data_IF_827363448188
#
_entry.id   IF_827363448188
#
_cell.length_a   1.000
_cell.length_b   1.000
_cell.length_c   1.000
_cell.angle_alpha   90.00
_cell.angle_beta   90.00
_cell.angle_gamma   90.00
#
_symmetry.space_group_name_H-M   'P 1'
#
loop_
_entity.id
_entity.type
_entity.pdbx_description
1 polymer ?
#
# COMPACT_ATOMS: atom_id res chain seq x y z
N UNK A 1 18.43 -7.60 -1.69
CA UNK A 1 17.12 -7.27 -1.77
C UNK A 1 16.17 -7.99 -0.93
N UNK A 2 15.14 -7.94 -0.45
CA UNK A 2 14.11 -8.39 -0.09
C UNK A 2 12.60 -8.29 -0.47
N UNK A 3 12.12 -8.88 -0.78
CA UNK A 3 10.47 -9.41 -1.91
C UNK A 3 9.81 -10.26 -0.50
N UNK A 4 8.51 -9.63 -0.59
CA UNK A 4 7.08 -10.61 -0.26
C UNK A 4 6.54 -10.23 -0.86
N UNK A 5 5.86 -11.98 -1.40
CA UNK A 5 5.24 -12.43 -2.55
C UNK A 5 3.46 -12.21 -2.10
N UNK A 6 2.90 -12.06 -2.65
CA UNK A 6 1.66 -12.49 -1.86
C UNK A 6 0.87 -13.93 -2.92
N UNK A 7 1.07 -14.70 -2.27
CA UNK A 7 1.08 -16.44 -2.70
C UNK A 7 0.40 -17.02 -2.10
N UNK A 8 -0.86 -17.36 -2.00
CA UNK A 8 -2.23 -18.19 -1.23
C UNK A 8 -1.57 -19.10 -0.56
N UNK A 9 -0.11 -20.13 -1.30
CA UNK A 9 0.30 -21.11 -0.54
C UNK A 9 1.57 -21.11 0.66
N UNK A 10 2.04 -19.56 0.55
CA UNK A 10 2.86 -19.16 1.37
C UNK A 10 2.30 -18.65 2.44
N UNK A 11 0.94 -18.60 2.61
CA UNK A 11 0.42 -17.54 3.23
C UNK A 11 -0.22 -18.23 4.53
N UNK A 12 -0.79 -17.80 5.58
CA UNK A 12 -1.64 -18.16 7.00
C UNK A 12 -3.03 -17.84 6.45
N UNK A 13 -3.62 -18.66 6.99
CA UNK A 13 -5.35 -18.54 7.15
C UNK A 13 -5.55 -18.59 9.01
N UNK A 14 -6.15 -17.08 8.66
CA UNK A 14 -7.15 -16.69 9.90
C UNK A 14 -7.90 -16.01 10.05
N UNK A 15 -8.63 -15.73 11.10
CA UNK A 15 -9.66 -14.43 11.19
C UNK A 15 -9.25 -13.59 11.92
N UNK A 16 -9.44 -12.28 11.67
CA UNK A 16 -8.70 -10.84 12.09
C UNK A 16 -10.27 -10.04 12.31
N UNK A 17 -10.11 -9.64 13.93
CA UNK A 17 -11.07 -8.49 14.24
C UNK A 17 -12.58 -9.01 14.26
N UNK A 18 -12.40 -10.48 14.55
CA UNK A 18 -13.89 -10.75 14.02
C UNK A 18 -14.57 -10.95 13.11
N UNK A 19 -13.73 -10.90 11.78
CA UNK A 19 -14.20 -10.97 10.99
C UNK A 19 -14.92 -12.41 10.47
N UNK A 20 -15.93 -12.18 9.16
CA UNK A 20 -16.73 -12.96 8.62
C UNK A 20 -16.33 -14.24 8.64
N UNK A 21 -14.87 -13.93 8.14
CA UNK A 21 -14.23 -15.87 7.91
C UNK A 21 -12.82 -15.73 7.79
N UNK A 22 -11.98 -16.70 7.58
CA UNK A 22 -10.63 -16.85 7.55
C UNK A 22 -9.97 -16.20 6.05
N UNK A 23 -9.24 -15.53 6.59
CA UNK A 23 -8.20 -14.86 5.35
C UNK A 23 -7.25 -15.43 5.33
N UNK A 24 -6.21 -15.02 4.07
CA UNK A 24 -5.19 -15.72 4.11
C UNK A 24 -3.86 -14.07 4.10
N UNK A 25 -2.99 -14.20 5.24
CA UNK A 25 -2.59 -13.69 5.45
C UNK A 25 -0.82 -13.75 5.51
N UNK A 26 -0.03 -13.02 5.13
CA UNK A 26 1.34 -13.08 5.04
C UNK A 26 1.55 -11.68 5.65
N UNK A 27 2.06 -11.86 7.02
CA UNK A 27 2.80 -10.62 7.71
C UNK A 27 4.02 -10.04 6.98
N UNK A 28 4.08 -10.24 6.29
CA UNK A 28 5.27 -9.70 4.87
C UNK A 28 6.61 -8.72 5.68
N UNK A 29 6.16 -7.53 5.97
CA UNK A 29 7.30 -6.78 7.11
C UNK A 29 7.07 -6.77 8.17
N UNK A 30 7.81 -6.07 9.11
CA UNK A 30 7.40 -5.93 10.63
C UNK A 30 8.49 -4.41 11.08
N UNK A 31 8.26 -3.65 12.22
CA UNK A 31 8.75 -2.82 12.83
C UNK A 31 10.27 -3.37 12.51
N UNK A 32 11.21 -4.28 12.61
CA UNK A 32 12.61 -4.51 12.54
C UNK A 32 13.04 -4.26 10.94
N UNK A 33 12.27 -4.16 9.90
CA UNK A 33 12.44 -3.95 8.66
C UNK A 33 13.02 -2.66 8.24
N UNK A 34 12.83 -1.59 9.17
CA UNK A 34 12.43 0.09 8.63
C UNK A 34 13.34 0.52 9.83
N UNK A 35 13.64 1.59 9.54
CA UNK A 35 14.14 2.43 10.49
C UNK A 35 13.40 3.72 10.77
N UNK A 36 12.33 4.29 9.75
CA UNK A 36 10.99 5.25 10.18
C UNK A 36 9.92 4.49 11.18
N UNK A 37 9.15 5.23 11.62
CA UNK A 37 8.25 4.61 12.50
C UNK A 37 6.97 3.46 11.87
N UNK A 38 7.24 2.74 10.52
CA UNK A 38 6.81 1.99 10.32
C UNK A 38 6.32 0.78 11.55
N UNK A 39 4.96 -0.10 11.41
CA UNK A 39 5.00 -1.07 12.60
C UNK A 39 4.83 -2.76 11.49
N UNK A 40 4.08 -2.35 10.44
CA UNK A 40 3.91 -3.60 9.13
C UNK A 40 3.74 -2.76 8.01
N UNK A 41 4.01 -3.85 7.02
CA UNK A 41 3.35 -4.27 5.91
C UNK A 41 2.72 -5.53 5.87
N UNK A 42 1.68 -5.69 5.74
CA UNK A 42 0.63 -6.99 5.66
C UNK A 42 0.37 -7.05 3.86
N UNK A 43 0.50 -8.38 3.59
CA UNK A 43 -0.69 -8.63 2.43
C UNK A 43 -1.61 -9.60 2.59
N UNK A 44 -2.62 -9.37 2.31
CA UNK A 44 -4.07 -10.53 2.46
C UNK A 44 -4.54 -10.72 1.37
N UNK A 45 -5.20 -11.90 1.23
CA UNK A 45 -6.23 -12.36 0.27
C UNK A 45 -7.56 -12.55 1.07
N UNK A 46 -8.21 -12.13 0.76
CA UNK A 46 -9.27 -12.38 1.16
C UNK A 46 -10.84 -12.94 0.38
N UNK A 47 -11.12 -14.51 0.35
CA UNK A 47 -11.55 -15.21 -0.14
C UNK A 47 -13.25 -14.56 -0.50
N UNK A 48 -14.15 -14.94 -0.92
CA UNK A 48 -15.39 -14.67 -1.02
C UNK A 48 -16.05 -14.75 0.48
N UNK A 49 -16.85 -13.49 1.14
CA UNK A 49 -17.41 -14.18 2.16
C UNK A 49 -16.18 -13.70 3.59
N UNK A 50 -14.98 -13.54 3.34
CA UNK A 50 -14.09 -12.83 4.33
C UNK A 50 -13.81 -11.76 4.32
N UNK A 51 -13.11 -11.15 5.24
CA UNK A 51 -12.55 -9.64 5.96
C UNK A 51 -12.27 -9.13 6.85
N UNK A 52 -11.66 -8.06 7.44
CA UNK A 52 -11.17 -8.09 8.68
C UNK A 52 -12.90 -7.35 9.25
N UNK A 53 -12.76 -7.65 10.62
CA UNK A 53 -14.42 -7.20 11.36
C UNK A 53 -13.63 -5.80 12.01
N UNK A 54 -15.11 -5.00 11.97
CA UNK A 54 -14.98 -3.70 12.60
C UNK A 54 -13.96 -3.49 13.79
N UNK A 55 -12.98 -2.64 14.05
CA UNK A 55 -12.16 -2.30 15.21
C UNK A 55 -11.82 -1.02 15.07
N UNK A 56 -10.66 -0.62 16.38
CA UNK A 56 -10.57 0.99 16.43
C UNK A 56 -9.23 0.72 17.19
N UNK A 57 -8.18 1.50 17.29
CA UNK A 57 -7.31 1.69 17.85
C UNK A 57 -6.35 2.97 17.60
N UNK A 58 -5.77 3.55 18.78
CA UNK A 58 -5.40 4.51 19.26
C UNK A 58 -3.59 4.84 18.75
N UNK A 59 -2.81 3.81 18.84
CA UNK A 59 -1.83 3.51 18.79
C UNK A 59 -0.78 3.75 17.25
N UNK A 60 -1.83 4.07 16.38
CA UNK A 60 -1.19 3.86 15.17
C UNK A 60 -2.22 4.50 14.21
N UNK A 61 -1.76 4.50 12.91
CA UNK A 61 -2.55 5.00 11.66
C UNK A 61 -2.68 3.75 10.61
N UNK A 62 -3.25 3.73 9.96
CA UNK A 62 -3.41 2.55 8.84
C UNK A 62 -3.50 2.99 7.69
N UNK A 63 -3.22 2.00 6.15
CA UNK A 63 -3.79 3.07 4.96
C UNK A 63 -4.33 1.17 4.85
N UNK A 64 -5.86 1.13 4.48
CA UNK A 64 -6.14 0.05 3.74
C UNK A 64 -6.13 0.08 2.31
N UNK A 65 -5.46 -0.80 1.41
CA UNK A 65 -5.54 -0.62 0.31
C UNK A 65 -5.96 -2.45 -0.89
N UNK A 66 -7.09 -1.77 -1.29
CA UNK A 66 -7.31 -3.10 -2.57
C UNK A 66 -6.85 -2.85 -3.97
N UNK A 67 -5.97 -4.00 -4.69
CA UNK A 67 -5.71 -3.23 -6.03
C UNK A 67 -6.61 -3.84 -7.01
N UNK A 68 -7.72 -4.22 -6.80
CA UNK A 68 -8.40 -4.86 -7.63
C UNK A 68 -9.89 -5.55 -7.24
N UNK A 69 -10.84 -5.54 -7.92
CA UNK A 69 -12.25 -6.34 -7.12
C UNK A 69 -13.19 -5.41 -6.70
N UNK A 70 -13.50 -5.73 -5.57
CA UNK A 70 -14.80 -4.76 -4.89
C UNK A 70 -14.81 -5.43 -3.78
N UNK A 71 -14.59 -4.53 -2.82
CA UNK A 71 -14.92 -4.47 -1.18
C UNK A 71 -15.96 -3.55 -0.75
N UNK A 72 -16.37 -3.73 0.69
CA UNK A 72 -17.12 -3.53 1.40
C UNK A 72 -16.10 -2.65 2.28
N UNK A 73 -16.04 -1.79 2.46
CA UNK A 73 -15.15 -0.55 3.36
C UNK A 73 -15.82 0.10 4.54
N UNK A 74 -15.42 -0.45 5.90
CA UNK A 74 -16.02 0.62 6.84
C UNK A 74 -15.14 1.78 7.41
N UNK A 75 -15.61 2.73 7.17
CA UNK A 75 -15.18 3.49 8.46
C UNK A 75 -15.85 4.51 9.41
N UNK A 76 -15.71 4.76 10.67
CA UNK A 76 -16.14 5.44 11.40
C UNK A 76 -18.12 4.55 11.40
N UNK A 77 -18.18 3.60 11.39
CA UNK A 77 -19.37 2.87 11.11
C UNK A 77 -20.12 2.95 10.35
N UNK A 78 -19.60 3.75 9.31
CA UNK A 78 -20.16 3.67 8.00
C UNK A 78 -19.71 2.68 6.95
N UNK A 79 -20.33 2.20 6.20
CA UNK A 79 -19.50 1.19 5.30
C UNK A 79 -20.54 1.71 3.79
N UNK A 80 -19.45 1.66 2.94
CA UNK A 80 -19.77 1.48 1.24
C UNK A 80 -18.92 0.71 0.65
N UNK A 81 -19.33 0.43 -0.62
CA UNK A 81 -19.07 -0.71 -1.53
C UNK A 81 -17.99 0.04 -3.02
N UNK A 82 -16.49 -0.06 -2.59
CA UNK A 82 -15.75 0.40 -3.65
C UNK A 82 -14.97 -0.54 -4.42
N UNK A 83 -15.21 0.05 -5.91
CA UNK A 83 -15.00 -0.86 -6.89
C UNK A 83 -13.70 -0.72 -7.54
N UNK A 84 -13.22 -1.82 -7.74
CA UNK A 84 -11.68 -1.44 -8.18
C UNK A 84 -10.37 -1.49 -7.48
N UNK A 85 -8.83 -0.96 -7.87
CA UNK A 85 -8.58 -0.39 -6.87
C UNK A 85 -8.36 1.05 -5.97
N UNK A 86 -8.17 0.92 -4.74
CA UNK A 86 -8.06 1.94 -3.71
C UNK A 86 -7.39 1.98 -2.69
N UNK A 87 -7.14 3.27 -1.93
CA UNK A 87 -6.98 3.39 -0.74
C UNK A 87 -7.52 4.08 0.16
N UNK A 88 -7.91 3.83 1.22
CA UNK A 88 -8.48 4.57 2.42
C UNK A 88 -7.42 4.43 3.81
N UNK A 89 -7.02 6.19 4.16
CA UNK A 89 -6.70 6.10 5.15
C UNK A 89 -7.45 5.90 6.17
N UNK A 90 -6.93 5.35 7.35
CA UNK A 90 -7.55 5.05 8.85
C UNK A 90 -6.88 6.03 9.84
N UNK A 91 -7.45 6.87 10.35
CA UNK A 91 -6.77 7.61 11.49
C UNK A 91 -6.71 6.89 13.26
N UNK A 92 -5.52 7.63 13.62
CA UNK A 92 -5.84 7.22 14.97
C UNK A 92 -7.39 7.64 15.75
N UNK A 93 -7.45 6.31 16.71
CA UNK A 93 -8.95 6.51 16.94
C UNK A 93 -10.41 6.20 15.75
N UNK A 94 -9.96 6.09 14.74
CA UNK A 94 -11.03 5.91 14.42
C UNK A 94 -11.76 4.10 13.84
N UNK A 95 -12.65 4.17 14.05
CA UNK A 95 -13.04 2.09 13.54
C UNK A 95 -13.35 2.37 12.26
N UNK A 96 -12.73 0.94 11.88
CA UNK A 96 -12.64 0.65 10.68
C UNK A 96 -12.34 -0.69 9.94
N UNK A 97 -13.13 -1.30 8.99
CA UNK A 97 -12.89 -2.57 8.68
C UNK A 97 -13.21 -3.14 7.10
N UNK A 98 -13.41 -4.05 6.53
CA UNK A 98 -13.04 -4.30 4.98
C UNK A 98 -13.88 -6.05 4.93
N UNK A 99 -14.96 -6.23 4.15
CA UNK A 99 -15.50 -7.52 4.15
C UNK A 99 -15.53 -7.53 2.05
N UNK A 100 -15.05 -8.65 1.96
CA UNK A 100 -15.48 -9.18 0.64
C UNK A 100 -16.61 -9.87 0.34
N UNK A 101 -17.59 -9.31 -0.37
CA UNK A 101 -18.89 -9.35 -0.74
C UNK A 101 -19.03 -9.69 -2.02
N UNK A 102 -17.98 -9.97 -2.62
CA UNK A 102 -18.27 -10.58 -4.10
C UNK A 102 -17.87 -11.47 -3.94
N UNK A 103 -17.59 -12.58 -5.43
CA UNK A 103 -17.56 -14.11 -5.33
C UNK A 103 -16.04 -14.53 -6.00
N UNK A 104 -15.21 -13.39 -5.80
CA UNK A 104 -13.83 -13.61 -6.25
C UNK A 104 -13.04 -13.27 -4.90
N UNK A 105 -11.59 -13.77 -5.20
CA UNK A 105 -10.63 -13.26 -4.12
C UNK A 105 -10.28 -11.66 -4.47
N UNK A 106 -10.06 -10.97 -3.30
CA UNK A 106 -9.86 -9.47 -3.32
C UNK A 106 -8.15 -9.71 -2.60
N UNK A 107 -7.50 -8.85 -3.76
CA UNK A 107 -6.68 -8.49 -2.70
C UNK A 107 -6.40 -7.30 -1.80
N UNK A 108 -5.44 -7.67 -1.32
CA UNK A 108 -5.57 -6.09 -0.23
C UNK A 108 -3.85 -6.31 0.35
N UNK A 109 -3.53 -4.92 0.93
CA UNK A 109 -2.16 -4.66 1.27
C UNK A 109 -2.61 -3.82 2.80
N UNK A 110 -2.44 -3.92 4.04
CA UNK A 110 -2.10 -2.73 5.07
C UNK A 110 -1.07 -2.25 5.60
N UNK A 111 -0.96 -1.20 5.89
CA UNK A 111 0.20 -0.35 6.07
C UNK A 111 -0.16 0.21 7.58
N UNK A 112 0.47 0.22 8.28
CA UNK A 112 0.67 0.63 9.63
C UNK A 112 1.85 1.38 10.13
N UNK A 113 1.55 2.91 10.46
CA UNK A 113 2.59 3.47 11.07
C UNK A 113 2.22 3.88 12.58
N UNK A 114 2.91 3.91 13.54
CA UNK A 114 2.75 3.79 14.94
C UNK A 114 2.16 5.70 14.90
N UNK A 115 1.48 5.82 16.35
CA UNK A 115 0.87 6.75 16.51
C UNK A 115 1.89 6.60 17.96
N UNK A 116 2.66 8.21 18.26
CA UNK A 116 3.41 7.95 19.65
C UNK A 116 2.52 8.60 20.59
N UNK A 117 1.92 9.71 20.39
CA UNK A 117 1.14 11.02 21.00
C UNK A 117 0.22 10.50 21.62
N UNK A 118 -1.05 9.50 21.35
CA UNK A 118 -2.00 8.89 21.73
C UNK A 118 -1.67 7.89 22.99
N UNK A 119 -2.10 7.94 23.80
CA UNK A 119 -2.29 6.59 24.78
C UNK A 119 -3.03 5.47 23.91
N UNK A 120 -2.46 4.32 24.03
CA UNK A 120 -2.60 3.04 23.59
C UNK A 120 -3.96 2.59 23.60
N UNK A 121 -4.96 2.30 23.42
CA UNK A 121 -6.44 1.61 23.29
C UNK A 121 -6.35 1.01 21.66
N UNK A 122 -7.02 -0.27 22.14
CA UNK A 122 -7.66 -1.40 21.47
C UNK A 122 -9.13 -1.72 21.49
N UNK A 123 -9.98 -1.50 20.73
CA UNK A 123 -11.47 -1.97 20.76
C UNK A 123 -11.97 -3.04 19.23
N UNK A 124 -11.79 -4.51 20.20
CA UNK A 124 -12.94 -5.56 18.58
C UNK A 124 -14.42 -4.48 18.54
N UNK A 125 -15.27 -4.94 18.37
CA UNK A 125 -16.52 -4.49 18.33
C UNK A 125 -17.45 -6.08 17.71
N UNK A 126 -16.32 -6.98 17.30
CA UNK A 126 -17.26 -8.23 17.29
C UNK A 126 -17.83 -8.40 16.13
N UNK A 127 -18.03 -7.34 15.01
CA UNK A 127 -19.30 -6.95 14.26
C UNK A 127 -18.05 -6.92 12.83
N UNK A 128 -18.34 -8.39 11.70
CA UNK A 128 -18.05 -8.53 10.54
C UNK A 128 -18.43 -7.62 9.61
N UNK A 129 -19.44 -6.74 10.12
CA UNK A 129 -20.02 -5.65 8.30
C UNK A 129 -20.95 -6.41 7.69
N UNK A 130 -21.58 -7.57 7.94
CA UNK A 130 -22.01 -8.16 6.49
C UNK A 130 -23.89 -7.93 6.90
N UNK A 131 -24.22 -7.95 5.65
CA UNK A 131 -25.58 -7.02 5.33
C UNK A 131 -25.98 -5.92 5.86
N UNK A 132 -25.29 -4.77 6.24
CA UNK A 132 -25.40 -3.59 7.02
C UNK A 132 -25.63 -3.01 5.33
N UNK A 133 -26.40 -1.70 6.03
CA UNK A 133 -26.92 -0.85 5.14
C UNK A 133 -25.45 -0.07 4.47
N UNK A 134 -25.51 0.32 3.21
CA UNK A 134 -24.33 1.03 2.61
C UNK A 134 -24.64 2.05 1.91
N UNK A 135 -23.85 3.22 2.48
CA UNK A 135 -23.74 4.26 2.13
C UNK A 135 -22.98 4.74 1.14
N UNK A 136 -22.99 5.83 0.65
CA UNK A 136 -22.29 6.50 -1.00
C UNK A 136 -21.12 6.32 -0.58
N UNK A 137 -20.09 6.42 -1.81
CA UNK A 137 -18.58 5.77 -1.49
C UNK A 137 -18.22 7.47 -1.67
N UNK A 138 -18.70 8.36 -1.72
CA UNK A 138 -18.09 10.12 -1.25
C UNK A 138 -18.51 10.37 0.52
N UNK A 139 -19.15 9.53 1.18
CA UNK A 139 -18.91 9.61 2.40
C UNK A 139 -17.99 8.79 3.56
N UNK A 140 -17.08 8.22 2.51
CA UNK A 140 -15.65 7.48 3.07
C UNK A 140 -14.49 8.17 2.46
N UNK A 141 -13.21 8.27 2.86
CA UNK A 141 -11.56 8.55 2.57
C UNK A 141 -11.46 7.79 1.83
N UNK A 142 -12.16 8.32 0.02
CA UNK A 142 -11.49 6.85 -0.93
C UNK A 142 -10.50 7.42 -1.68
N UNK A 143 -8.91 7.10 -2.33
CA UNK A 143 -8.60 7.51 -3.00
C UNK A 143 -8.68 6.04 -3.98
N UNK A 144 -8.85 6.68 -5.08
CA UNK A 144 -9.11 5.49 -6.45
C UNK A 144 -7.47 5.31 -6.68
N UNK A 145 -7.10 4.43 -7.63
CA UNK A 145 -6.31 4.20 -8.49
C UNK A 145 -7.30 3.78 -9.49
N UNK A 146 -7.04 5.34 -10.52
CA UNK A 146 -7.58 6.21 -11.30
C UNK A 146 -6.99 6.20 -12.44
N UNK A 147 -6.30 5.32 -13.65
CA UNK A 147 -5.49 6.15 -14.49
C UNK A 147 -5.66 7.08 -14.98
N UNK A 148 -7.07 7.68 -15.47
CA UNK A 148 -7.46 8.98 -15.96
C UNK A 148 -7.03 10.46 -15.10
N UNK A 149 -6.73 10.20 -13.70
CA UNK A 149 -6.48 11.28 -12.92
C UNK A 149 -4.68 11.14 -13.34
N UNK A 150 -3.61 10.41 -13.25
CA UNK A 150 -1.99 10.30 -13.83
C UNK A 150 -1.70 11.62 -14.96
N UNK A 151 -0.45 11.59 -14.65
CA UNK A 151 -0.11 12.90 -15.07
C UNK A 151 1.41 12.40 -15.93
N UNK A 152 2.03 12.40 -16.93
CA UNK A 152 3.16 12.50 -17.06
C UNK A 152 4.00 13.11 -16.63
N UNK A 153 5.17 12.51 -15.99
CA UNK A 153 6.48 13.33 -15.58
C UNK A 153 7.58 12.19 -15.63
N UNK A 154 8.87 12.81 -15.62
CA UNK A 154 10.10 12.17 -15.57
C UNK A 154 10.23 11.92 -14.32
N UNK A 155 10.54 10.51 -13.55
CA UNK A 155 10.49 10.64 -11.98
C UNK A 155 12.08 10.18 -11.67
N UNK A 156 12.87 10.73 -10.95
CA UNK A 156 13.61 10.20 -10.78
C UNK A 156 14.52 10.53 -11.37
N UNK A 157 14.72 10.87 -12.91
CA UNK A 157 16.24 11.11 -13.66
C UNK A 157 15.78 9.82 -14.17
N UNK A 158 15.30 9.11 -14.43
CA UNK A 158 14.27 7.91 -14.97
C UNK A 158 14.14 7.91 -16.64
N UNK A 159 14.37 6.97 -17.31
CA UNK A 159 13.95 7.09 -18.59
C UNK A 159 12.61 6.73 -19.42
N UNK A 160 12.38 8.18 -19.84
CA UNK A 160 10.84 8.17 -20.58
C UNK A 160 10.47 9.05 -19.61
N UNK A 161 9.11 8.75 -20.06
CA UNK A 161 7.67 9.54 -18.85
C UNK A 161 6.60 8.50 -18.44
N UNK A 162 7.15 8.30 -17.06
CA UNK A 162 5.62 7.55 -16.13
C UNK A 162 4.81 8.40 -16.08
N UNK A 163 3.38 8.06 -15.75
CA UNK A 163 2.30 8.57 -15.08
C UNK A 163 2.19 7.96 -13.51
N UNK A 164 2.23 9.69 -13.61
CA UNK A 164 2.06 9.68 -11.66
C UNK A 164 0.74 10.57 -11.20
N UNK A 165 0.60 10.10 -9.93
CA UNK A 165 -0.17 10.91 -9.05
C UNK A 165 0.05 10.61 -7.29
N UNK A 166 0.54 11.93 -6.23
CA UNK A 166 0.29 11.37 -5.21
C UNK A 166 -1.28 11.81 -4.98
N UNK A 167 -2.01 9.90 -4.39
CA UNK A 167 -3.01 9.69 -4.03
C UNK A 167 -3.86 10.61 -2.40
N UNK A 168 -2.59 10.20 -1.85
CA UNK A 168 -2.75 10.96 -0.69
C UNK A 168 -1.02 11.15 -0.15
N UNK A 169 -1.10 12.32 0.59
CA UNK A 169 0.10 13.28 0.62
C UNK A 169 -0.10 13.77 2.74
N UNK A 170 1.13 14.08 2.99
CA UNK A 170 1.79 14.25 4.23
C UNK A 170 0.32 14.78 5.30
N UNK A 171 -0.13 15.55 4.84
CA UNK A 171 -1.50 16.47 5.46
C UNK A 171 -2.60 15.76 5.56
N UNK A 172 -3.10 14.48 4.91
CA UNK A 172 -4.06 13.69 5.06
C UNK A 172 -3.42 12.56 6.68
N UNK A 173 -2.45 12.56 7.12
CA UNK A 173 -2.10 11.76 7.81
C UNK A 173 -1.73 13.06 9.25
N UNK A 174 -1.71 12.35 10.47
CA UNK A 174 -0.88 12.60 11.62
C UNK A 174 0.37 11.98 12.52
N UNK A 175 0.46 10.83 11.68
CA UNK A 175 1.29 10.17 12.01
C UNK A 175 2.34 10.97 10.84
N UNK A 176 3.31 9.60 10.76
CA UNK A 176 5.03 9.84 9.76
C UNK A 176 4.73 9.37 8.52
N UNK A 177 3.15 9.01 7.60
CA UNK A 177 2.99 8.31 6.97
C UNK A 177 3.27 10.21 6.30
N UNK A 178 3.61 9.67 4.92
CA UNK A 178 4.23 11.65 3.84
C UNK A 178 3.35 10.87 2.63
N UNK A 179 3.36 10.14 2.04
CA UNK A 179 2.85 9.61 0.70
C UNK A 179 2.02 8.44 0.70
N UNK A 180 1.17 8.39 0.16
CA UNK A 180 0.52 6.99 -1.08
C UNK A 180 0.37 7.60 -2.45
N UNK A 181 1.48 7.30 -3.34
CA UNK A 181 1.77 7.60 -5.06
C UNK A 181 0.93 6.55 -5.60
N UNK A 182 0.42 6.85 -7.05
CA UNK A 182 0.08 5.72 -7.78
C UNK A 182 0.99 6.15 -9.01
N UNK A 183 1.61 4.89 -9.84
CA UNK A 183 2.56 5.14 -10.79
C UNK A 183 1.99 3.97 -11.95
N UNK A 184 2.79 4.41 -13.18
CA UNK A 184 2.56 3.64 -13.97
C UNK A 184 3.48 3.79 -14.85
N UNK A 185 4.09 2.61 -15.43
CA UNK A 185 5.38 2.54 -16.22
C UNK A 185 5.08 2.35 -17.44
N UNK A 186 4.88 2.71 -18.11
CA UNK A 186 4.99 2.40 -20.15
C UNK A 186 5.99 1.24 -20.15
N UNK A 187 6.28 0.86 -21.65
CA UNK A 187 7.36 -0.15 -21.77
C UNK A 187 8.41 0.74 -22.31
N UNK A 188 9.69 0.41 -21.33
CA UNK A 188 10.65 1.11 -21.42
C UNK A 188 10.74 1.94 -20.89
N UNK A 189 10.34 2.16 -19.46
CA UNK A 189 10.26 3.36 -18.98
C UNK A 189 10.61 3.34 -17.66
N UNK A 190 11.33 3.99 -16.46
CA UNK A 190 11.84 3.79 -15.44
C UNK A 190 11.37 5.04 -14.22
N UNK A 191 11.39 5.05 -12.88
CA UNK A 191 11.79 5.60 -12.08
C UNK A 191 12.76 5.42 -11.90
N UNK A 192 13.77 5.80 -11.91
CA UNK A 192 15.10 6.23 -11.88
C UNK A 192 16.03 5.90 -10.94
N UNK A 193 17.09 5.52 -10.80
CA UNK A 193 17.99 5.22 -9.41
C UNK A 193 18.09 6.29 -8.44
N UNK A 194 17.44 6.12 -7.42
CA UNK A 194 17.68 7.38 -6.05
C UNK A 194 17.48 6.79 -4.77
N UNK A 195 17.73 7.87 -3.99
CA UNK A 195 18.12 7.30 -2.18
C UNK A 195 17.78 8.43 -1.62
N UNK A 196 17.14 8.04 -0.68
CA UNK A 196 16.68 8.85 0.45
C UNK A 196 16.89 8.85 1.98
N UNK A 197 17.69 9.66 2.77
CA UNK A 197 18.19 9.63 4.11
C UNK A 197 17.21 9.72 5.52
N UNK A 198 16.05 10.09 4.73
CA UNK A 198 14.91 10.17 6.36
C UNK A 198 13.74 9.70 5.61
N UNK A 199 13.70 8.83 4.64
CA UNK A 199 12.44 8.28 4.37
C UNK A 199 12.32 6.87 3.79
N UNK A 200 11.66 6.00 4.02
CA UNK A 200 11.75 4.38 4.25
C UNK A 200 10.23 4.62 3.20
N UNK A 201 10.64 3.62 1.96
CA UNK A 201 9.47 3.42 1.09
C UNK A 201 9.62 2.23 1.10
N UNK A 202 8.21 1.61 0.50
CA UNK A 202 7.31 0.65 -0.03
C UNK A 202 6.81 0.73 -1.06
N UNK A 203 7.34 -0.55 -2.27
CA UNK A 203 7.14 -0.27 -3.75
C UNK A 203 5.57 -1.79 -3.73
N UNK A 204 4.90 -1.75 -4.25
CA UNK A 204 3.97 -2.41 -4.56
C UNK A 204 2.97 -2.79 -5.31
N UNK A 205 3.97 -4.03 -6.50
CA UNK A 205 3.24 -4.11 -7.64
C UNK A 205 1.79 -4.65 -7.73
N UNK A 206 0.49 -3.64 -8.69
CA UNK A 206 -0.15 -3.67 -8.75
C UNK A 206 -0.84 -4.39 -9.74
N UNK A 207 -0.31 -4.28 -11.20
CA UNK A 207 -0.37 -5.18 -12.15
C UNK A 207 1.02 -4.89 -13.25
N UNK A 208 1.60 -5.97 -13.94
CA UNK A 208 2.62 -6.42 -14.86
C UNK A 208 3.70 -6.95 -13.91
N UNK A 209 5.01 -6.71 -14.76
CA UNK A 209 6.27 -6.95 -14.66
C UNK A 209 7.31 -6.03 -14.57
N UNK A 210 8.56 -5.91 -13.69
CA UNK A 210 9.46 -5.07 -13.84
C UNK A 210 11.02 -5.82 -13.32
N UNK A 211 11.78 -4.95 -13.15
CA UNK A 211 13.17 -4.78 -13.21
C UNK A 211 12.92 -3.96 -11.50
N UNK A 212 12.63 -4.80 -10.62
CA UNK A 212 13.71 -3.79 -9.21
C UNK A 212 15.13 -3.85 -9.03
N UNK A 213 15.50 -2.74 -8.54
CA UNK A 213 16.88 -2.34 -8.67
C UNK A 213 16.63 -1.44 -6.87
N UNK A 214 17.36 -2.98 -5.63
CA UNK A 214 17.54 -2.20 -4.47
C UNK A 214 19.51 -2.38 -4.29
N UNK A 215 20.10 -1.21 -3.98
CA UNK A 215 21.40 -1.56 -3.70
C UNK A 215 22.06 -1.91 -5.46
N UNK A 216 22.80 -2.65 -5.06
CA UNK A 216 23.31 -3.82 -6.05
C UNK A 216 22.69 -4.70 -6.26
N UNK A 217 21.70 -5.19 -6.16
CA UNK A 217 20.53 -6.44 -6.24
C UNK A 217 19.28 -5.85 -7.59
N UNK A 218 19.64 -6.64 -8.25
CA UNK A 218 18.80 -6.55 -9.51
C UNK A 218 17.45 -7.89 -9.49
N UNK A 219 16.17 -7.54 -9.12
CA UNK A 219 15.45 -8.92 -9.64
C UNK A 219 13.42 -8.64 -10.00
N UNK A 220 13.55 -9.70 -10.75
CA UNK A 220 12.36 -9.45 -11.46
C UNK A 220 11.19 -8.92 -10.15
N UNK A 221 10.42 -8.77 -10.33
CA UNK A 221 9.41 -8.29 -9.46
C UNK A 221 7.45 -8.24 -10.63
N UNK A 222 6.86 -9.10 -9.72
CA UNK A 222 5.26 -9.29 -10.49
C UNK A 222 4.38 -8.71 -9.34
N UNK A 223 2.82 -8.91 -10.05
CA UNK A 223 1.67 -8.06 -9.30
C UNK A 223 2.07 -9.14 -7.97
N UNK A 224 1.22 -8.30 -7.01
CA UNK A 224 1.02 -9.12 -5.78
C UNK A 224 2.70 -8.91 -4.73
N UNK A 225 3.66 -8.85 -5.72
CA UNK A 225 4.80 -8.11 -4.87
C UNK A 225 5.27 -7.17 -4.13
N UNK A 226 5.41 -6.90 -2.50
CA UNK A 226 6.07 -6.12 -2.06
C UNK A 226 7.65 -6.05 -1.73
N UNK A 227 7.72 -4.90 -1.94
CA UNK A 227 9.39 -4.29 -1.75
C UNK A 227 9.85 -3.31 -1.15
N UNK A 228 10.60 -3.16 0.08
CA UNK A 228 10.98 -2.38 0.82
C UNK A 228 11.86 -1.55 0.51
N UNK A 229 12.23 -0.16 0.79
CA UNK A 229 13.76 0.42 0.43
C UNK A 229 13.70 0.98 1.28
N UNK A 230 14.83 1.13 2.16
CA UNK A 230 15.03 1.62 3.10
C UNK A 230 16.33 3.13 3.21
N UNK A 231 15.76 3.47 4.13
CA UNK A 231 17.08 5.07 4.40
C UNK A 231 18.13 4.96 4.16
N UNK A 232 18.85 5.36 3.78
CA UNK A 232 20.53 5.32 3.00
C UNK A 232 20.40 4.66 2.03
N UNK A 233 19.42 3.61 1.68
CA UNK A 233 20.21 2.43 0.57
C UNK A 233 19.60 3.10 -1.02
N UNK A 234 19.72 2.80 -2.20
CA UNK A 234 19.56 3.11 -3.41
C UNK A 234 18.41 2.22 -4.13
N UNK A 235 17.36 2.99 -4.68
CA UNK A 235 16.11 1.58 -5.28
C UNK A 235 16.08 2.59 -6.61
N UNK A 236 14.99 1.89 -7.08
CA UNK A 236 14.57 2.03 -8.37
C UNK A 236 14.03 1.06 -9.62
N UNK A 237 13.07 1.43 -10.41
CA UNK A 237 11.89 0.39 -10.70
C UNK A 237 12.07 0.67 -12.72
N UNK A 238 12.36 -0.49 -13.30
CA UNK A 238 12.35 -0.65 -14.71
C UNK A 238 11.24 -1.69 -15.37
N UNK A 239 10.68 -0.38 -16.29
CA UNK A 239 9.66 -1.78 -17.33
C UNK A 239 10.49 -2.48 -18.48
N UNK A 240 10.93 -3.30 -18.24
CA UNK A 240 11.99 -4.02 -19.40
C UNK A 240 10.81 -4.76 -20.05
N UNK A 241 9.78 -4.85 -20.49
CA UNK A 241 8.62 -5.62 -21.20
C UNK A 241 7.70 -4.63 -22.10
N UNK A 242 6.96 -5.44 -22.62
CA UNK A 242 5.92 -4.49 -23.64
C UNK A 242 4.66 -4.19 -23.18
N UNK A 243 4.46 -4.29 -21.86
CA UNK A 243 3.28 -3.86 -21.10
C UNK A 243 3.43 -2.81 -20.14
N UNK A 244 1.95 -2.23 -19.55
CA UNK A 244 2.82 -1.48 -18.39
C UNK A 244 2.67 -2.13 -17.51
N UNK A 245 3.64 -1.61 -16.62
CA UNK A 245 3.51 -2.17 -14.98
C UNK A 245 3.41 -0.96 -14.09
N UNK A 246 2.26 -1.20 -13.47
CA UNK A 246 1.19 -0.03 -12.61
C UNK A 246 1.49 -0.80 -10.90
N UNK A 247 2.58 0.03 -10.04
CA UNK A 247 2.28 0.35 -9.06
C UNK A 247 2.21 1.49 -8.04
N UNK A 248 1.71 1.26 -6.26
CA UNK A 248 1.88 2.21 -5.55
C UNK A 248 3.36 2.30 -4.60
N UNK A 249 3.07 3.36 -4.47
CA UNK A 249 4.16 3.55 -3.25
C UNK A 249 4.16 4.13 -2.24
N UNK A 250 4.22 3.65 -0.78
CA UNK A 250 3.73 4.49 0.54
C UNK A 250 5.38 4.55 0.80
N UNK A 251 5.12 6.22 1.65
CA UNK A 251 6.60 6.52 2.26
C UNK A 251 5.81 7.08 3.93
N UNK A 252 6.93 6.73 4.45
CA UNK A 252 7.22 6.74 5.73
C UNK A 252 8.39 7.86 6.23
N UNK A 253 8.25 9.06 6.45
CA UNK A 253 9.40 10.28 6.78
C UNK A 253 10.08 10.04 9.05
N UNK A 254 11.30 9.88 8.78
CA UNK A 254 11.61 10.34 10.19
C UNK A 254 11.30 11.49 10.66
N UNK A 255 11.04 12.92 9.73
CA UNK A 255 10.31 14.00 10.24
C UNK A 255 9.30 14.10 9.37
N UNK A 256 8.22 14.03 10.35
CA UNK A 256 6.67 14.32 9.95
C UNK A 256 7.00 15.92 8.51
N UNK A 257 6.20 15.77 7.67
CA UNK A 257 5.88 16.97 6.95
C UNK A 257 7.78 17.29 5.74
N UNK A 258 8.10 16.40 5.78
CA UNK A 258 9.95 16.18 5.52
C UNK A 258 9.93 14.85 4.23
N UNK A 259 10.29 15.32 3.21
CA UNK A 259 10.93 14.30 1.98
C UNK A 259 11.69 14.62 1.28
N UNK A 260 12.95 13.78 0.96
CA UNK A 260 14.11 14.08 0.37
C UNK A 260 14.44 13.02 -0.60
N UNK A 261 15.31 13.17 -1.78
CA UNK A 261 15.18 12.48 -2.45
C UNK A 261 16.51 13.07 -3.04
N UNK A 262 17.79 12.14 -3.61
CA UNK A 262 19.29 12.39 -4.23
C UNK A 262 19.00 11.49 -5.65
N UNK A 263 18.56 12.07 -6.77
CA UNK A 263 19.14 10.98 -7.95
C UNK A 263 20.09 10.80 -8.41
N UNK A 264 20.43 9.59 -8.85
CA UNK A 264 21.86 8.98 -8.94
C UNK A 264 22.24 8.95 -10.17
N UNK A 265 21.59 9.30 -11.08
CA UNK A 265 21.70 9.35 -12.48
C UNK A 265 22.16 8.16 -13.36
N UNK A 266 21.44 6.82 -13.13
CA UNK A 266 20.91 5.97 -13.55
C UNK A 266 19.62 5.56 -14.17
N UNK A 267 19.35 5.26 -15.29
CA UNK A 267 18.06 5.56 -15.85
C UNK A 267 17.52 3.77 -15.92
N UNK A 268 18.59 2.93 -15.17
CA UNK A 268 18.23 1.20 -14.72
C UNK A 268 17.85 0.76 -16.40
N UNK A 269 18.50 1.34 -17.55
CA UNK A 269 17.97 0.33 -18.53
C UNK A 269 19.22 -0.34 -18.67
N UNK A 270 20.04 -0.79 -18.40
CA UNK A 270 21.61 -1.53 -18.56
C UNK A 270 21.35 -2.36 -17.65
N UNK A 271 20.69 -2.95 -16.49
CA UNK A 271 20.64 -3.36 -15.10
C UNK A 271 20.02 -4.84 -14.88
#
# INVERSE_FOLDING_TARGET
MRITHTRREEMHLGVSHGGAAASYFNPGFSERDFESPWTFIHSVIFPPGSGIGQHSHTYAEEIFVTIDNAAQFTHNGRTAEVVGGAAVPLRSGESHGIYNHTDRDTWFFNFHCVDTVREPKHEDFDDPRIGVELESTDRLPVGRFDRALLKPRRHHGGRGEVFFREVWGSRDFTTNFEYLCHILLPPDTSVGYHQHEIVDEAYMIMNGRGRMTVDDETEEVVRGDAIPNNMGGAHGIYNHTDEDLELFVVGVSMEKGKVDATDLGDDLAGR
#
